data_IF_907574719691
#
_entry.id   IF_907574719691
#
_cell.length_a   1.000
_cell.length_b   1.000
_cell.length_c   1.000
_cell.angle_alpha   90.00
_cell.angle_beta   90.00
_cell.angle_gamma   90.00
#
_symmetry.space_group_name_H-M   'P 1'
#
loop_
_entity.id
_entity.type
_entity.pdbx_description
1 polymer ?
#
# COMPACT_ATOMS: atom_id res chain seq x y z
N UNK A 1 -20.36 10.46 -15.80
CA UNK A 1 -19.27 10.38 -14.94
C UNK A 1 -19.19 10.81 -13.45
N UNK A 2 -19.05 9.90 -12.49
CA UNK A 2 -19.22 10.57 -10.93
C UNK A 2 -17.77 11.58 -10.58
N UNK A 3 -18.36 12.31 -9.48
CA UNK A 3 -17.62 13.53 -9.49
C UNK A 3 -17.26 13.45 -8.08
N UNK A 4 -16.80 13.40 -6.94
CA UNK A 4 -16.29 13.71 -5.69
C UNK A 4 -15.64 14.98 -5.55
N UNK A 5 -16.18 15.49 -4.19
CA UNK A 5 -15.06 17.42 -4.28
C UNK A 5 -14.22 16.39 -2.58
N UNK A 6 -15.05 15.81 -1.81
CA UNK A 6 -14.10 14.95 -1.11
C UNK A 6 -14.22 13.66 -0.68
N UNK A 7 -13.83 12.72 0.05
CA UNK A 7 -13.89 11.35 0.29
C UNK A 7 -13.56 10.84 0.99
N UNK A 8 -13.83 10.48 2.39
CA UNK A 8 -13.13 9.77 3.58
C UNK A 8 -13.05 8.16 3.66
N UNK A 9 -12.11 8.20 3.55
CA UNK A 9 -12.07 6.36 3.59
C UNK A 9 -10.75 5.75 4.27
N UNK A 10 -11.19 4.74 4.69
CA UNK A 10 -9.95 4.19 5.41
C UNK A 10 -8.81 3.71 4.40
N UNK A 11 -9.79 3.45 3.54
CA UNK A 11 -8.59 2.37 2.55
C UNK A 11 -9.57 2.73 1.12
N UNK A 12 -8.79 2.98 0.38
CA UNK A 12 -9.14 3.51 -1.02
C UNK A 12 -8.48 2.37 -2.19
N UNK A 13 -8.76 2.08 -3.46
CA UNK A 13 -8.33 0.76 -3.55
C UNK A 13 -8.36 1.33 -5.78
N UNK A 14 -7.84 1.09 -5.97
CA UNK A 14 -7.50 1.02 -7.57
C UNK A 14 -7.61 -0.07 -8.50
N UNK A 15 -8.24 -0.29 -8.79
CA UNK A 15 -8.83 -1.71 -9.22
C UNK A 15 -8.81 -1.58 -10.73
N UNK A 16 -8.25 -3.28 -11.74
CA UNK A 16 -8.96 -3.43 -12.90
C UNK A 16 -10.28 -3.73 -13.06
N UNK A 17 -10.70 -4.01 -14.62
CA UNK A 17 -12.29 -4.44 -14.73
C UNK A 17 -12.38 -5.86 -13.66
N UNK A 18 -11.59 -6.82 -13.39
CA UNK A 18 -11.48 -8.28 -13.21
C UNK A 18 -11.53 -8.53 -11.62
N UNK A 19 -11.19 -6.81 -11.00
CA UNK A 19 -11.20 -6.93 -9.40
C UNK A 19 -9.63 -6.50 -9.00
N UNK A 20 -9.05 -7.10 -10.00
CA UNK A 20 -7.18 -7.20 -9.17
C UNK A 20 -6.66 -5.46 -8.83
N UNK A 21 -6.09 -5.51 -7.72
CA UNK A 21 -5.30 -4.21 -7.42
C UNK A 21 -4.59 -3.50 -7.47
N UNK A 22 -4.28 -2.70 -8.79
CA UNK A 22 -3.28 -2.02 -9.08
C UNK A 22 -2.32 -0.77 -7.96
N UNK A 23 -3.26 -0.09 -7.07
CA UNK A 23 -3.04 0.62 -5.82
C UNK A 23 -3.62 0.68 -5.00
N UNK A 24 -3.63 1.20 -3.38
CA UNK A 24 -4.11 1.07 -2.30
C UNK A 24 -3.25 2.04 -1.37
N UNK A 25 -4.47 3.22 -1.06
CA UNK A 25 -3.98 4.10 0.23
C UNK A 25 -4.94 3.49 1.41
N UNK A 26 -4.04 3.50 1.97
CA UNK A 26 -4.06 3.14 3.26
C UNK A 26 -3.68 3.66 4.72
N UNK A 27 -4.43 3.55 5.70
CA UNK A 27 -4.35 4.05 7.04
C UNK A 27 -3.84 2.55 7.78
N UNK A 28 -3.28 3.17 9.21
CA UNK A 28 -2.86 2.28 10.11
C UNK A 28 -3.30 1.10 10.22
N UNK A 29 -4.53 1.04 10.13
CA UNK A 29 -5.39 -0.53 10.35
C UNK A 29 -5.66 -0.85 9.48
N UNK A 30 -5.19 -0.92 7.81
CA UNK A 30 -5.36 -1.49 6.70
C UNK A 30 -4.34 -1.16 5.77
N UNK A 31 -3.05 -1.79 6.90
CA UNK A 31 -1.53 -2.08 6.15
C UNK A 31 -1.41 -2.83 5.33
N UNK A 32 -1.30 -3.03 3.90
CA UNK A 32 -1.46 -4.20 3.01
C UNK A 32 -0.05 -5.21 3.63
N UNK A 33 -0.39 -6.96 3.28
CA UNK A 33 1.09 -7.33 3.69
C UNK A 33 2.11 -7.21 2.62
N UNK A 34 3.42 -7.63 3.17
CA UNK A 34 4.25 -7.48 2.14
C UNK A 34 4.61 -8.61 1.47
N UNK A 35 4.15 -9.04 0.35
CA UNK A 35 4.10 -9.85 -0.32
C UNK A 35 5.40 -9.98 -1.51
N UNK A 36 6.14 -10.80 -1.63
CA UNK A 36 7.14 -10.65 -2.22
C UNK A 36 7.08 -12.30 -2.78
N UNK A 37 6.73 -12.44 -3.76
CA UNK A 37 6.92 -13.99 -4.32
C UNK A 37 6.59 -15.19 -3.59
N UNK A 38 4.82 -14.35 -3.00
CA UNK A 38 3.88 -15.29 -2.28
C UNK A 38 4.24 -15.22 -0.79
N UNK A 39 6.01 -15.04 -0.20
CA UNK A 39 6.00 -14.76 0.43
C UNK A 39 5.72 -13.32 1.70
N UNK A 40 5.36 -13.05 3.01
CA UNK A 40 5.41 -12.25 3.80
C UNK A 40 6.79 -11.49 4.21
N UNK A 41 7.38 -10.76 3.59
CA UNK A 41 8.56 -10.36 3.73
C UNK A 41 8.99 -9.76 5.58
N UNK A 42 7.85 -8.85 5.56
CA UNK A 42 7.60 -8.02 7.17
C UNK A 42 6.70 -8.23 7.71
N UNK A 43 6.90 -9.52 8.45
CA UNK A 43 5.83 -10.55 9.12
C UNK A 43 6.19 -9.65 10.76
N UNK A 44 5.12 -8.54 10.87
CA UNK A 44 5.40 -8.20 12.13
C UNK A 44 6.06 -6.65 12.61
N UNK A 45 7.11 -6.53 11.31
CA UNK A 45 7.91 -5.09 11.02
C UNK A 45 6.79 -3.79 10.86
N UNK A 46 5.86 -4.35 10.65
CA UNK A 46 4.37 -3.30 10.53
C UNK A 46 3.85 -2.47 11.61
N UNK A 47 3.89 -3.78 12.72
CA UNK A 47 2.67 -3.19 13.67
C UNK A 47 3.22 -2.70 15.11
N UNK A 48 4.55 -2.57 15.03
CA UNK A 48 4.87 -1.77 16.17
C UNK A 48 4.55 -0.07 15.75
N UNK A 49 4.76 0.39 14.57
CA UNK A 49 4.83 1.85 14.47
C UNK A 49 3.75 2.21 13.58
N UNK A 50 2.53 3.20 13.83
CA UNK A 50 1.69 3.79 13.26
C UNK A 50 2.35 4.28 11.69
N UNK A 51 1.86 3.67 10.37
CA UNK A 51 2.12 3.76 9.34
C UNK A 51 0.77 3.92 8.89
N UNK A 52 0.81 5.13 7.63
CA UNK A 52 0.12 4.69 6.45
C UNK A 52 1.23 5.37 5.21
N UNK A 53 -0.11 5.31 4.06
CA UNK A 53 0.93 4.70 2.76
C UNK A 53 0.13 4.78 1.23
N UNK A 54 0.72 4.20 0.49
CA UNK A 54 0.36 3.99 -0.69
C UNK A 54 1.13 2.92 -1.51
N UNK A 55 0.71 1.59 -1.66
CA UNK A 55 1.36 0.21 -2.53
C UNK A 55 0.53 0.24 -3.82
N UNK A 56 1.86 0.07 -4.47
CA UNK A 56 1.50 -0.48 -5.93
C UNK A 56 1.84 -1.71 -6.34
N UNK A 57 1.20 -2.33 -6.92
CA UNK A 57 0.61 -3.62 -7.51
C UNK A 57 1.34 -3.73 -9.17
N UNK A 58 2.17 -5.02 -9.53
CA UNK A 58 2.34 -5.42 -10.92
C UNK A 58 0.98 -5.94 -11.53
N UNK A 59 1.09 -6.43 -12.54
CA UNK A 59 0.60 -7.11 -13.76
C UNK A 59 0.10 -8.27 -12.89
N UNK A 60 0.83 -8.86 -11.78
CA UNK A 60 0.54 -10.19 -11.39
C UNK A 60 -0.26 -9.91 -9.97
N UNK A 61 -0.41 -8.82 -9.44
CA UNK A 61 -0.74 -8.84 -8.46
C UNK A 61 0.35 -8.12 -7.37
N UNK A 62 1.69 -8.55 -7.59
CA UNK A 62 2.53 -8.79 -6.23
C UNK A 62 3.11 -7.27 -6.67
N UNK A 63 3.39 -6.66 -4.93
CA UNK A 63 3.96 -5.87 -4.21
C UNK A 63 5.16 -5.09 -5.39
N UNK A 64 5.08 -3.91 -6.06
CA UNK A 64 5.91 -3.35 -6.93
C UNK A 64 6.42 -2.19 -6.35
N UNK A 65 6.29 -2.01 -5.14
CA UNK A 65 6.73 -0.75 -4.34
C UNK A 65 5.96 -0.16 -3.88
N UNK A 66 5.74 1.20 -3.27
CA UNK A 66 5.18 1.97 -2.27
C UNK A 66 5.58 3.24 -1.51
N UNK A 67 5.27 4.20 -1.11
CA UNK A 67 5.37 5.18 -0.39
C UNK A 67 4.98 5.31 0.96
N UNK A 68 5.66 4.97 2.05
CA UNK A 68 5.17 5.03 3.44
C UNK A 68 5.35 6.08 4.17
N UNK A 69 4.33 6.70 5.13
CA UNK A 69 4.66 7.43 5.80
C UNK A 69 4.38 7.42 7.26
N UNK A 70 5.46 6.94 8.42
CA UNK A 70 5.63 7.23 9.77
C UNK A 70 5.54 8.61 10.43
N UNK A 71 4.39 8.25 11.36
CA UNK A 71 3.67 9.59 11.53
C UNK A 71 4.42 9.56 13.27
N UNK A 72 5.46 8.74 13.94
CA UNK A 72 6.28 9.52 14.63
C UNK A 72 7.66 9.58 14.49
N UNK A 73 7.95 9.92 13.78
CA UNK A 73 9.10 10.64 13.21
C UNK A 73 9.34 10.99 11.82
N UNK A 74 8.67 12.46 11.30
CA UNK A 74 8.42 12.34 10.22
C UNK A 74 9.68 12.52 9.27
N UNK A 75 9.58 11.16 8.59
CA UNK A 75 9.50 10.17 7.24
C UNK A 75 8.94 9.59 6.51
N UNK A 76 9.15 10.06 5.00
CA UNK A 76 8.54 9.29 4.19
C UNK A 76 10.21 8.70 3.48
N UNK A 77 9.51 7.31 3.96
CA UNK A 77 9.88 6.07 2.97
C UNK A 77 9.66 5.85 1.87
N UNK A 78 10.26 5.71 0.51
CA UNK A 78 10.25 5.31 -0.99
C UNK A 78 10.25 4.02 -0.68
N UNK A 79 9.92 3.42 -1.04
CA UNK A 79 9.91 1.88 -1.10
C UNK A 79 10.35 1.20 -2.69
N UNK A 80 11.23 1.16 -2.33
CA UNK A 80 11.41 0.95 -4.50
C UNK A 80 11.77 -0.64 -4.54
N UNK A 81 11.20 -1.60 -4.25
CA UNK A 81 11.55 -3.20 -4.68
C UNK A 81 12.03 -2.71 -6.01
N UNK A 82 13.63 -3.15 -5.66
CA UNK A 82 13.55 -3.60 -7.65
C UNK A 82 13.97 -4.62 -7.38
N UNK A 83 12.87 -5.48 -8.09
CA UNK A 83 13.78 -6.75 -9.32
C UNK A 83 12.69 -7.16 -9.15
N UNK A 84 12.17 -7.40 -10.58
CA UNK A 84 12.16 -8.44 -11.82
C UNK A 84 12.90 -8.12 -12.90
#
# INVERSE_FOLDING_TARGET
MEKFKKIEVEQLNIVDKDGTVRLKLFNNQNIPPAIIDGEDILPGHRQSDPIAGMMFYNAEGDEAGGLILVVKKTMMAIIHLVEV
#
